data_IF_093922340189
#
_entry.id   IF_093922340189
#
_cell.length_a   1.000
_cell.length_b   1.000
_cell.length_c   1.000
_cell.angle_alpha   90.00
_cell.angle_beta   90.00
_cell.angle_gamma   90.00
#
_symmetry.space_group_name_H-M   'P 1'
#
loop_
_entity.id
_entity.type
_entity.pdbx_description
1 polymer ?
#
# COMPACT_ATOMS: atom_id res chain seq x y z
N UNK A 1 -3.75 4.29 -9.46
CA UNK A 1 -3.29 3.22 -8.58
C UNK A 1 -2.54 3.62 -8.28
N UNK A 2 -2.18 3.23 -6.80
CA UNK A 2 -0.56 3.13 -6.30
C UNK A 2 -0.18 1.87 -6.16
N UNK A 3 -0.85 0.51 -6.17
CA UNK A 3 -0.69 -0.46 -6.50
C UNK A 3 -2.03 -1.73 -5.91
N UNK A 4 -1.53 -3.08 -5.49
CA UNK A 4 -2.12 -3.76 -5.09
C UNK A 4 -1.83 -4.46 -3.33
N UNK A 5 -3.09 -3.85 -2.87
CA UNK A 5 -3.27 -4.21 -1.21
C UNK A 5 -3.75 -5.52 -1.58
N UNK A 6 -2.65 -6.74 -0.63
CA UNK A 6 -2.95 -7.87 -0.10
C UNK A 6 -4.13 -7.99 0.78
N UNK A 7 -4.84 -8.36 1.08
CA UNK A 7 -5.41 -8.57 2.64
C UNK A 7 -4.52 -9.76 3.60
N UNK A 8 -4.08 -9.96 4.65
CA UNK A 8 -3.17 -10.39 5.43
C UNK A 8 -4.06 -11.68 6.15
N UNK A 9 -5.70 -11.38 5.96
CA UNK A 9 -6.03 -12.60 6.87
C UNK A 9 -6.70 -13.14 5.82
N UNK A 10 -7.52 -12.74 4.42
CA UNK A 10 -8.57 -13.65 3.07
C UNK A 10 -7.03 -14.01 2.14
N UNK A 11 -5.90 -12.98 2.00
CA UNK A 11 -5.64 -13.38 0.52
C UNK A 11 -5.79 -12.74 -0.33
N UNK A 12 -6.94 -11.50 -0.11
CA UNK A 12 -7.49 -10.87 -1.53
C UNK A 12 -6.70 -9.50 -2.02
N UNK A 13 -6.80 -9.93 -3.16
CA UNK A 13 -6.10 -9.09 -4.21
C UNK A 13 -7.10 -7.69 -4.46
N UNK A 14 -6.75 -6.51 -4.03
CA UNK A 14 -7.73 -4.94 -4.13
C UNK A 14 -6.46 -3.96 -4.77
N UNK A 15 -6.91 -3.21 -5.96
CA UNK A 15 -6.09 -2.11 -6.20
C UNK A 15 -6.41 -0.89 -5.11
N UNK A 16 -5.44 -0.45 -4.95
CA UNK A 16 -5.60 1.07 -3.55
C UNK A 16 -4.99 2.08 -4.65
N UNK A 17 -5.38 3.32 -4.45
CA UNK A 17 -4.70 4.44 -4.37
C UNK A 17 -3.76 4.85 -3.16
N UNK A 18 -4.38 3.97 -2.43
CA UNK A 18 -3.84 4.67 -0.59
C UNK A 18 -2.03 3.79 -0.59
N UNK A 19 -1.29 4.75 0.37
CA UNK A 19 0.17 4.13 0.50
C UNK A 19 0.32 4.37 1.84
N UNK A 20 1.30 4.12 2.20
CA UNK A 20 2.14 4.89 3.22
C UNK A 20 3.83 4.96 2.86
N UNK A 21 4.36 5.93 3.06
CA UNK A 21 5.08 6.40 2.56
C UNK A 21 6.46 6.49 3.52
N UNK A 22 7.23 5.44 3.68
CA UNK A 22 8.62 5.21 4.32
C UNK A 22 9.45 6.29 4.15
N UNK A 23 9.83 7.17 4.94
CA UNK A 23 11.37 8.12 4.34
C UNK A 23 12.36 7.57 5.00
N UNK A 24 13.69 7.64 4.41
CA UNK A 24 14.86 7.13 4.94
C UNK A 24 15.63 8.93 4.40
N UNK A 25 17.07 8.50 4.86
CA UNK A 25 18.48 8.89 4.37
C UNK A 25 18.37 9.18 3.14
N UNK A 26 18.18 8.02 2.57
CA UNK A 26 18.44 8.35 1.08
C UNK A 26 17.14 8.45 -0.08
N UNK A 27 16.07 8.85 0.76
CA UNK A 27 14.80 8.90 -0.14
C UNK A 27 13.55 8.39 0.36
N UNK A 28 12.13 8.14 -0.63
CA UNK A 28 11.27 7.51 0.27
C UNK A 28 10.77 6.54 -0.96
N UNK A 29 9.98 5.92 -0.16
CA UNK A 29 9.65 4.20 -0.94
C UNK A 29 7.59 4.19 -0.52
N UNK A 30 7.01 4.11 -1.30
CA UNK A 30 5.91 3.93 -1.19
C UNK A 30 5.00 2.89 -0.95
N UNK A 31 4.85 2.35 -0.58
CA UNK A 31 4.18 0.95 0.14
C UNK A 31 2.46 1.13 -0.19
N UNK A 32 1.59 0.15 -1.02
CA UNK A 32 0.42 -0.24 -1.17
C UNK A 32 -0.15 -0.19 0.36
N UNK A 33 -1.48 0.49 0.46
CA UNK A 33 -1.77 0.13 2.00
C UNK A 33 -3.56 -0.34 2.06
N UNK A 34 -4.04 -0.51 2.85
CA UNK A 34 -5.33 -0.61 2.85
C UNK A 34 -6.38 0.33 2.37
N UNK A 35 -7.10 0.09 1.44
CA UNK A 35 -8.04 1.09 1.09
C UNK A 35 -8.85 1.17 2.13
N UNK A 36 -9.27 2.61 2.15
CA UNK A 36 -10.62 3.02 3.19
C UNK A 36 -11.56 3.06 2.16
N UNK A 37 -12.97 2.37 2.88
CA UNK A 37 -14.14 2.13 2.82
C UNK A 37 -14.66 4.09 2.83
#
# INVERSE_FOLDING_TARGET
MIGIYIDPVTGNQTPTTMGIIHYSKNGYHVVPAKPKE
#
